data_IF_655300239224
#
_entry.id   IF_655300239224
#
_cell.length_a   1.000
_cell.length_b   1.000
_cell.length_c   1.000
_cell.angle_alpha   90.00
_cell.angle_beta   90.00
_cell.angle_gamma   90.00
#
_symmetry.space_group_name_H-M   'P 1'
#
loop_
_entity.id
_entity.type
_entity.pdbx_description
1 polymer ?
#
# COMPACT_ATOMS: atom_id res chain seq x y z
N UNK A 1 -36.46 23.97 8.52
CA UNK A 1 -37.58 24.71 8.07
C UNK A 1 -37.32 26.05 7.56
N UNK A 2 -36.81 26.94 8.28
CA UNK A 2 -36.31 28.33 7.73
C UNK A 2 -35.64 28.52 6.94
N UNK A 3 -34.82 27.64 6.47
CA UNK A 3 -33.65 27.50 5.10
C UNK A 3 -34.43 27.05 3.71
N UNK A 4 -35.78 26.36 4.16
CA UNK A 4 -36.90 25.94 3.27
C UNK A 4 -37.44 26.95 2.60
N UNK A 5 -38.24 27.78 3.94
CA UNK A 5 -38.62 29.21 3.86
C UNK A 5 -37.86 30.25 3.11
N UNK A 6 -36.79 30.28 3.10
CA UNK A 6 -35.75 31.27 2.40
C UNK A 6 -35.52 31.19 1.09
N UNK A 7 -35.07 29.81 0.62
CA UNK A 7 -35.13 28.87 -0.54
C UNK A 7 -35.89 29.49 -1.27
N UNK A 8 -37.46 30.22 -0.74
CA UNK A 8 -38.85 30.00 -1.86
C UNK A 8 -38.76 31.26 -2.30
N UNK A 9 -38.10 32.05 -0.96
CA UNK A 9 -38.51 33.59 -1.67
C UNK A 9 -37.26 34.14 -2.26
N UNK A 10 -36.02 33.40 -2.45
CA UNK A 10 -34.68 33.99 -2.92
C UNK A 10 -34.59 33.21 -4.37
N UNK A 11 -33.89 34.69 -5.20
CA UNK A 11 -33.90 34.26 -6.56
C UNK A 11 -32.73 34.13 -7.01
N UNK A 12 -32.24 33.46 -8.57
CA UNK A 12 -30.70 33.36 -9.03
C UNK A 12 -30.32 32.62 -8.31
N UNK A 13 -28.88 33.37 -8.15
CA UNK A 13 -27.23 32.21 -7.68
C UNK A 13 -27.98 32.42 -6.03
N UNK A 14 -28.41 32.89 -5.66
CA UNK A 14 -28.86 33.00 -4.05
C UNK A 14 -29.42 31.53 -3.76
N UNK A 15 -30.51 31.61 -4.48
CA UNK A 15 -31.41 30.24 -4.41
C UNK A 15 -30.68 29.36 -4.92
N UNK A 16 -29.90 28.96 -5.49
CA UNK A 16 -28.56 28.18 -5.92
C UNK A 16 -27.90 27.47 -5.00
N UNK A 17 -27.73 28.30 -3.93
CA UNK A 17 -26.19 28.17 -2.87
C UNK A 17 -27.18 27.74 -2.06
N UNK A 18 -28.71 28.11 -1.50
CA UNK A 18 -29.49 28.06 -0.53
C UNK A 18 -30.24 26.08 -0.55
N UNK A 19 -30.55 26.02 -2.03
CA UNK A 19 -30.88 24.51 -2.44
C UNK A 19 -29.83 23.70 -2.10
N UNK A 20 -28.46 23.69 -2.63
CA UNK A 20 -27.52 23.18 -2.24
C UNK A 20 -27.18 22.43 -0.52
N UNK A 21 -27.32 23.93 0.10
CA UNK A 21 -27.04 23.87 1.55
C UNK A 21 -28.29 22.75 2.26
N UNK A 22 -29.74 23.38 1.62
CA UNK A 22 -31.02 22.18 2.06
C UNK A 22 -31.11 21.25 1.99
N UNK A 23 -30.25 20.55 0.21
CA UNK A 23 -30.37 18.95 0.24
C UNK A 23 -29.34 18.75 1.32
N UNK A 24 -28.10 19.06 1.44
CA UNK A 24 -26.96 18.50 2.26
C UNK A 24 -27.35 18.32 3.56
N UNK A 25 -28.60 19.25 3.88
CA UNK A 25 -29.31 19.30 5.51
C UNK A 25 -30.45 18.39 5.73
N UNK A 26 -31.36 18.38 4.57
CA UNK A 26 -31.99 17.03 4.48
C UNK A 26 -31.50 15.56 4.34
N UNK A 27 -30.28 15.55 3.25
CA UNK A 27 -29.81 14.18 3.37
C UNK A 27 -29.08 13.70 4.73
N UNK A 28 -28.41 14.50 5.79
CA UNK A 28 -28.17 14.51 7.25
C UNK A 28 -29.23 13.86 7.80
N UNK A 29 -30.13 14.72 7.30
CA UNK A 29 -31.76 14.19 8.84
C UNK A 29 -32.13 13.24 8.28
N UNK A 30 -32.17 12.81 6.65
CA UNK A 30 -32.78 11.55 6.19
C UNK A 30 -31.58 10.43 6.95
N UNK A 31 -30.56 10.66 7.08
CA UNK A 31 -29.49 9.68 7.43
C UNK A 31 -29.20 9.50 8.79
N UNK A 32 -29.99 10.38 9.70
CA UNK A 32 -29.97 10.27 11.07
C UNK A 32 -28.14 10.90 11.43
N UNK A 33 -27.71 11.36 10.76
CA UNK A 33 -26.46 12.23 10.81
C UNK A 33 -26.74 13.81 11.51
N UNK A 34 -26.39 14.14 12.66
CA UNK A 34 -26.19 15.16 13.47
C UNK A 34 -24.74 15.88 12.87
N UNK A 35 -24.80 17.24 12.78
CA UNK A 35 -23.87 18.09 12.17
C UNK A 35 -22.56 18.18 13.04
N UNK A 36 -22.75 18.02 14.26
CA UNK A 36 -21.19 17.70 14.58
C UNK A 36 -20.36 16.30 14.70
N UNK A 37 -21.32 15.03 13.87
CA UNK A 37 -20.39 14.14 13.85
C UNK A 37 -20.18 14.57 12.55
N UNK A 38 -20.08 15.20 11.74
CA UNK A 38 -18.87 15.55 10.72
C UNK A 38 -17.83 16.18 11.33
N UNK A 39 -17.15 16.61 12.43
CA UNK A 39 -16.49 16.99 13.34
C UNK A 39 -15.18 16.26 13.52
N UNK A 40 -14.07 15.69 13.49
CA UNK A 40 -13.18 14.71 14.36
C UNK A 40 -12.96 15.24 15.72
N UNK A 41 -13.72 14.92 16.71
CA UNK A 41 -13.14 15.51 18.05
C UNK A 41 -11.93 14.65 18.53
N UNK A 42 -11.53 13.36 17.95
CA UNK A 42 -10.69 12.21 18.46
C UNK A 42 -10.33 11.95 17.17
N UNK A 43 -8.88 11.68 16.41
CA UNK A 43 -8.10 10.98 15.94
C UNK A 43 -7.79 9.63 15.94
N UNK A 44 -8.10 8.84 14.88
CA UNK A 44 -7.75 7.42 15.34
C UNK A 44 -6.40 7.14 14.91
N UNK A 45 -5.55 6.37 15.69
CA UNK A 45 -4.18 6.00 15.61
C UNK A 45 -4.23 4.76 15.07
N UNK A 46 -3.31 4.26 13.77
CA UNK A 46 -3.26 2.74 13.04
C UNK A 46 -2.41 2.59 14.20
N UNK A 47 -2.30 1.07 14.13
CA UNK A 47 -1.38 0.21 14.80
C UNK A 47 -0.03 0.51 14.74
N UNK A 48 0.86 -0.14 15.62
CA UNK A 48 2.12 0.11 15.22
C UNK A 48 2.56 -0.35 14.06
N UNK A 49 2.50 -1.66 13.72
CA UNK A 49 2.33 -2.77 13.21
C UNK A 49 2.24 -2.69 11.33
N UNK A 50 1.07 -1.72 11.16
CA UNK A 50 0.78 -0.93 9.70
C UNK A 50 1.33 0.34 9.79
N UNK A 51 2.30 0.45 10.39
CA UNK A 51 3.02 1.62 10.41
C UNK A 51 4.94 1.57 11.06
N UNK A 52 5.45 0.46 10.25
CA UNK A 52 6.34 -0.40 10.82
C UNK A 52 8.07 0.78 11.02
N UNK A 53 9.06 0.71 12.01
CA UNK A 53 9.76 1.69 12.02
C UNK A 53 10.72 0.41 11.93
N UNK A 54 11.52 0.26 11.11
CA UNK A 54 12.65 -0.73 10.97
C UNK A 54 14.08 -0.42 11.28
N UNK A 55 14.87 -0.90 12.18
CA UNK A 55 16.21 -0.60 12.19
C UNK A 55 17.35 -0.92 10.54
N UNK A 56 17.90 0.12 9.98
CA UNK A 56 18.69 -0.70 8.84
C UNK A 56 20.06 -0.72 9.47
N UNK A 57 21.32 -1.44 8.84
CA UNK A 57 22.29 -1.59 8.67
C UNK A 57 22.93 -0.26 8.89
N UNK A 58 23.80 -0.07 9.84
CA UNK A 58 24.32 1.70 10.11
C UNK A 58 23.91 2.37 10.83
N UNK A 59 22.88 2.03 12.03
CA UNK A 59 22.33 2.99 12.73
C UNK A 59 21.17 3.67 12.84
N UNK A 60 20.70 3.69 11.24
CA UNK A 60 19.53 4.70 10.46
C UNK A 60 18.06 3.69 10.57
N UNK A 61 17.45 4.34 10.64
CA UNK A 61 15.72 4.34 10.50
C UNK A 61 15.14 3.96 9.33
N UNK A 62 14.46 3.11 9.03
CA UNK A 62 13.53 3.29 7.92
C UNK A 62 11.71 3.59 8.84
N UNK A 63 11.42 4.73 8.29
CA UNK A 63 10.44 4.82 8.89
C UNK A 63 9.12 4.65 8.07
N UNK A 64 7.63 4.62 7.97
CA UNK A 64 6.49 4.65 7.60
C UNK A 64 6.02 6.05 7.14
N UNK A 65 6.22 6.70 6.08
CA UNK A 65 5.43 8.33 6.44
C UNK A 65 4.14 8.77 6.75
N UNK A 66 3.27 7.73 7.62
CA UNK A 66 2.44 7.87 8.31
C UNK A 66 2.85 8.16 9.52
N UNK A 67 4.54 7.93 10.21
CA UNK A 67 4.76 8.26 11.33
C UNK A 67 5.25 9.95 11.28
N UNK A 68 5.78 10.36 10.15
CA UNK A 68 5.89 11.88 10.32
C UNK A 68 4.70 12.71 10.11
N UNK A 69 3.73 12.24 9.76
CA UNK A 69 2.75 12.87 9.48
C UNK A 69 1.91 13.09 10.82
N UNK A 70 1.96 12.03 11.08
CA UNK A 70 1.63 11.49 12.99
C UNK A 70 2.09 12.34 13.77
N UNK A 71 3.48 12.76 13.93
CA UNK A 71 4.37 13.47 14.33
C UNK A 71 4.06 15.26 14.17
N UNK A 72 3.60 14.98 12.65
CA UNK A 72 3.21 16.66 12.49
C UNK A 72 2.31 16.70 13.60
N UNK A 73 0.87 16.16 13.24
CA UNK A 73 -0.23 16.58 13.98
C UNK A 73 -0.40 16.72 15.42
N UNK A 74 0.63 15.56 16.30
CA UNK A 74 0.79 15.60 17.61
C UNK A 74 1.30 17.01 18.20
N UNK A 75 2.71 17.61 17.08
CA UNK A 75 3.54 18.50 17.76
C UNK A 75 2.52 19.73 17.29
N UNK A 76 1.79 19.95 16.14
CA UNK A 76 1.06 20.93 16.54
C UNK A 76 -0.33 20.97 17.55
N UNK A 77 -0.94 19.82 17.99
CA UNK A 77 -1.86 19.83 19.01
C UNK A 77 -1.11 20.16 20.20
N UNK A 78 -0.05 19.84 20.25
CA UNK A 78 0.55 20.29 21.51
C UNK A 78 1.18 21.51 21.46
N UNK A 79 1.45 22.46 20.52
CA UNK A 79 1.68 23.56 20.76
C UNK A 79 0.16 24.37 20.69
N UNK A 80 -0.40 23.72 20.31
CA UNK A 80 -1.93 24.98 20.66
C UNK A 80 -2.59 24.67 21.73
N UNK A 81 -2.69 23.87 22.40
CA UNK A 81 -2.70 23.35 23.86
C UNK A 81 -2.06 24.31 24.96
N UNK A 82 -0.60 24.46 24.81
CA UNK A 82 0.24 25.37 25.57
C UNK A 82 0.15 26.52 24.64
N UNK A 83 -0.60 26.94 23.70
CA UNK A 83 -0.59 29.01 23.34
C UNK A 83 -2.26 29.03 24.17
N UNK A 84 -3.31 28.15 24.46
CA UNK A 84 -4.29 28.00 24.92
C UNK A 84 -4.06 28.37 26.55
N UNK A 85 -3.06 27.54 27.10
CA UNK A 85 -2.67 27.74 28.45
C UNK A 85 -2.04 29.01 28.41
N UNK A 86 -1.21 29.07 27.73
CA UNK A 86 -0.82 30.59 28.14
C UNK A 86 -1.37 31.67 27.91
N UNK A 87 -3.12 31.09 27.67
CA UNK A 87 -3.71 33.17 27.39
C UNK A 87 -3.20 33.33 25.57
N UNK A 88 -2.66 32.94 25.15
CA UNK A 88 -2.33 33.43 24.14
C UNK A 88 -3.17 34.60 23.06
N UNK A 89 -2.43 35.71 22.58
CA UNK A 89 -3.51 36.05 21.16
C UNK A 89 -4.59 35.28 20.85
N UNK A 90 -5.87 35.74 20.40
CA UNK A 90 -6.65 34.86 19.86
C UNK A 90 -6.64 34.49 17.94
N UNK A 91 -5.56 35.71 17.54
CA UNK A 91 -5.29 35.21 16.66
C UNK A 91 -3.75 34.85 16.19
N UNK A 92 -3.25 34.28 17.05
CA UNK A 92 -2.15 33.19 17.15
C UNK A 92 -2.48 31.83 16.99
N UNK A 93 -3.65 31.83 18.30
CA UNK A 93 -4.63 30.40 18.74
C UNK A 93 -5.24 30.13 17.64
N UNK A 94 -5.83 30.73 16.45
CA UNK A 94 -6.73 30.78 15.53
C UNK A 94 -5.84 30.38 14.37
N UNK A 95 -4.42 31.17 14.13
CA UNK A 95 -3.26 30.25 13.02
C UNK A 95 -2.70 28.86 13.17
N UNK A 96 -2.44 28.90 14.57
CA UNK A 96 -2.34 27.42 14.75
C UNK A 96 -3.55 26.30 14.61
N UNK A 97 -4.26 26.81 14.91
CA UNK A 97 -5.59 25.66 14.47
C UNK A 97 -5.62 25.74 13.21
N UNK A 98 -5.74 26.69 12.39
CA UNK A 98 -5.46 26.46 11.32
C UNK A 98 -4.40 25.64 10.58
N UNK A 99 -2.99 25.80 10.82
CA UNK A 99 -2.25 24.41 10.81
C UNK A 99 -2.54 23.43 11.42
N UNK A 100 -3.06 23.39 12.44
CA UNK A 100 -3.64 21.54 13.05
C UNK A 100 -4.28 21.32 11.65
N UNK A 101 -5.23 21.98 11.43
CA UNK A 101 -6.07 21.57 10.36
C UNK A 101 -5.28 21.03 9.00
N UNK A 102 -4.50 21.73 8.67
CA UNK A 102 -3.97 21.24 7.16
C UNK A 102 -3.38 20.43 7.85
N UNK A 103 -2.29 20.12 8.53
CA UNK A 103 -1.80 18.47 9.22
C UNK A 103 -2.64 17.54 8.93
N UNK A 104 -4.28 17.45 9.68
CA UNK A 104 -4.81 16.66 9.85
C UNK A 104 -5.35 16.48 7.93
N UNK A 105 -5.55 17.47 7.38
CA UNK A 105 -6.41 17.11 6.16
C UNK A 105 -4.89 16.59 5.41
N UNK A 106 -3.47 16.68 5.65
CA UNK A 106 -2.70 16.00 4.84
C UNK A 106 -2.14 14.84 5.30
N UNK A 107 -2.71 14.32 6.84
CA UNK A 107 -2.65 12.67 6.57
C UNK A 107 -4.25 12.41 5.99
N UNK A 108 -4.73 12.59 6.24
CA UNK A 108 -5.93 12.11 5.45
C UNK A 108 -5.97 11.82 4.05
N UNK A 109 -5.74 12.95 3.24
CA UNK A 109 -5.13 12.86 1.70
C UNK A 109 -4.17 13.94 1.42
N UNK A 110 -2.92 13.79 1.31
CA UNK A 110 -2.21 14.93 0.90
C UNK A 110 -1.74 15.01 -0.39
N UNK A 111 -2.50 14.39 -1.31
CA UNK A 111 -3.03 14.69 -2.86
C UNK A 111 -3.90 15.77 -3.22
N UNK A 112 -4.29 15.81 -2.36
CA UNK A 112 -5.56 16.87 -2.84
C UNK A 112 -6.02 18.19 -1.54
N UNK A 113 -4.27 18.72 -0.99
CA UNK A 113 -3.82 19.35 -0.02
C UNK A 113 -4.92 20.74 -0.42
N UNK A 114 -5.31 21.39 0.42
CA UNK A 114 -6.10 22.72 0.18
C UNK A 114 -5.47 23.69 -0.10
N UNK A 115 -4.12 23.83 0.55
CA UNK A 115 -3.29 24.63 0.18
C UNK A 115 -2.71 24.87 -1.06
N UNK A 116 -3.15 23.75 -1.93
CA UNK A 116 -2.45 23.16 -3.34
C UNK A 116 -1.16 22.97 -3.10
N UNK A 117 -0.05 22.97 -2.20
CA UNK A 117 1.28 22.16 -1.73
C UNK A 117 0.88 21.17 -0.77
N UNK A 118 1.34 19.85 -1.22
CA UNK A 118 1.73 18.81 -0.20
C UNK A 118 2.51 18.48 0.61
N UNK A 119 2.60 17.81 1.71
CA UNK A 119 3.43 17.80 2.57
C UNK A 119 3.88 16.88 1.84
N UNK A 120 6.08 17.61 1.77
CA UNK A 120 6.70 16.66 1.39
C UNK A 120 7.35 15.94 3.03
N UNK A 121 8.30 15.42 2.59
CA UNK A 121 9.62 14.48 3.65
C UNK A 121 10.89 16.09 3.50
N UNK A 122 11.20 16.00 4.65
CA UNK A 122 12.20 16.77 5.42
C UNK A 122 13.11 16.69 4.04
N UNK A 123 13.85 17.86 3.40
CA UNK A 123 15.13 17.78 2.74
C UNK A 123 14.92 17.10 1.00
N UNK A 124 13.85 16.44 1.01
CA UNK A 124 13.45 15.55 -0.27
C UNK A 124 11.98 16.01 -0.54
N UNK A 125 12.33 16.59 -2.31
CA UNK A 125 10.98 16.70 -3.01
C UNK A 125 9.75 15.50 -3.35
N UNK A 126 10.18 14.68 -2.31
CA UNK A 126 9.00 13.49 -2.39
C UNK A 126 8.12 13.59 -1.32
N UNK A 127 6.89 13.80 -2.11
CA UNK A 127 5.40 13.83 -1.27
C UNK A 127 5.19 12.40 -0.34
N UNK A 128 4.75 13.01 0.82
CA UNK A 128 4.09 12.11 1.75
C UNK A 128 3.57 11.23 1.28
N UNK A 129 3.39 9.71 1.68
CA UNK A 129 1.79 8.97 1.10
C UNK A 129 1.21 9.07 2.40
N UNK A 130 0.13 9.42 2.53
CA UNK A 130 -1.38 9.98 2.87
C UNK A 130 -2.35 8.29 3.65
N UNK A 131 -3.25 8.45 3.80
CA UNK A 131 -3.82 6.99 4.59
C UNK A 131 -4.55 7.15 3.42
N UNK A 132 -5.33 8.03 2.23
CA UNK A 132 -5.65 7.51 0.96
C UNK A 132 -4.37 6.98 -0.23
N UNK A 133 -3.58 7.20 0.10
CA UNK A 133 -2.57 6.58 -1.13
C UNK A 133 -2.59 5.27 -0.45
N UNK A 134 -2.26 5.49 0.78
CA UNK A 134 -2.16 3.81 1.39
C UNK A 134 -3.42 2.76 1.12
N UNK A 135 -4.56 3.31 0.94
CA UNK A 135 -5.74 2.20 0.38
C UNK A 135 -5.55 2.67 -1.22
N UNK A 136 -5.43 3.42 -1.69
CA UNK A 136 -5.67 3.54 -3.15
C UNK A 136 -5.25 3.04 -4.09
N UNK A 137 -5.42 2.39 -5.61
CA UNK A 137 -4.71 2.23 -6.73
C UNK A 137 -3.90 0.87 -6.40
N UNK A 138 -3.03 0.44 -7.64
CA UNK A 138 -2.43 -1.19 -7.71
C UNK A 138 -1.71 -1.49 -6.32
N UNK A 139 -1.25 -0.73 -6.09
CA UNK A 139 0.20 -0.83 -4.79
C UNK A 139 -0.90 -0.74 -3.59
N UNK A 140 -2.11 0.10 -3.49
CA UNK A 140 -2.93 0.06 -2.34
C UNK A 140 -3.30 -1.35 -1.18
N UNK A 141 -3.47 -1.52 -0.07
CA UNK A 141 -4.02 -2.34 0.48
C UNK A 141 -4.51 -3.04 0.51
N UNK A 142 -6.17 -2.47 -0.15
CA UNK A 142 -7.25 -3.15 -0.83
C UNK A 142 -6.80 -4.08 -2.02
N UNK A 143 -6.00 -3.42 -2.96
CA UNK A 143 -5.70 -4.24 -3.97
C UNK A 143 -4.65 -5.32 -3.98
N UNK A 144 -3.71 -4.75 -3.40
CA UNK A 144 -2.43 -5.54 -2.61
C UNK A 144 -2.58 -6.36 -1.96
N UNK A 145 -2.87 -6.68 -0.84
CA UNK A 145 -3.30 -7.35 0.71
C UNK A 145 -4.18 -7.69 0.47
N UNK A 146 -5.87 -7.02 0.45
CA UNK A 146 -6.85 -8.06 0.48
C UNK A 146 -7.53 -8.33 -0.41
N UNK A 147 -7.69 -8.06 -1.67
CA UNK A 147 -8.15 -8.84 -2.61
C UNK A 147 -7.33 -9.72 -3.10
N UNK A 148 -6.13 -9.95 -2.97
CA UNK A 148 -4.70 -10.78 -3.44
C UNK A 148 -3.96 -10.62 -2.96
N UNK A 149 -3.52 -11.77 -1.62
CA UNK A 149 -1.76 -11.64 -1.44
C UNK A 149 -0.67 -12.50 -1.95
N UNK A 150 0.21 -11.64 -2.22
CA UNK A 150 1.47 -12.20 -2.76
C UNK A 150 1.96 -13.62 -1.95
N UNK A 151 1.73 -14.55 -2.56
CA UNK A 151 1.99 -15.83 -1.29
C UNK A 151 4.00 -16.05 -1.99
N UNK A 152 4.44 -16.59 -1.24
CA UNK A 152 6.54 -17.08 -1.46
C UNK A 152 6.07 -18.40 -2.93
N UNK A 153 7.05 -18.34 -3.10
CA UNK A 153 7.08 -19.73 -4.17
C UNK A 153 5.74 -19.12 -5.56
N UNK A 154 5.50 -18.00 -5.60
CA UNK A 154 4.48 -17.29 -6.87
C UNK A 154 5.11 -16.74 -8.02
N UNK A 155 4.87 -16.72 -9.27
CA UNK A 155 5.05 -15.70 -10.26
C UNK A 155 4.29 -15.60 -11.08
N UNK A 156 4.10 -14.60 -11.87
CA UNK A 156 3.59 -14.06 -12.90
C UNK A 156 4.41 -13.67 -14.63
N UNK A 157 4.04 -14.07 -15.40
CA UNK A 157 4.67 -13.91 -16.59
C UNK A 157 3.57 -13.90 -17.82
N UNK A 158 3.76 -13.46 -18.87
CA UNK A 158 3.15 -13.21 -20.10
C UNK A 158 3.43 -14.63 -21.09
N UNK A 159 2.07 -15.12 -21.42
CA UNK A 159 1.97 -16.08 -21.98
C UNK A 159 2.10 -16.25 -23.75
N UNK A 160 2.61 -16.72 -24.20
CA UNK A 160 3.42 -16.89 -25.19
C UNK A 160 2.53 -17.96 -25.63
N UNK A 161 2.60 -18.27 -27.35
CA UNK A 161 2.04 -19.57 -27.98
C UNK A 161 3.56 -20.35 -28.30
N UNK A 162 3.23 -21.65 -28.18
CA UNK A 162 4.82 -22.16 -28.09
C UNK A 162 3.96 -23.53 -28.83
N UNK A 163 4.33 -23.83 -30.35
CA UNK A 163 4.29 -24.59 -31.14
C UNK A 163 4.68 -25.74 -31.13
N UNK A 164 5.33 -26.19 -30.24
CA UNK A 164 6.26 -27.22 -30.22
C UNK A 164 5.99 -27.93 -28.50
N UNK A 165 5.19 -26.89 -27.96
CA UNK A 165 4.68 -28.01 -26.67
C UNK A 165 3.33 -28.85 -27.34
N UNK A 166 2.95 -29.82 -25.97
CA UNK A 166 2.33 -30.78 -26.77
C UNK A 166 1.06 -29.64 -25.56
N UNK A 167 -0.41 -29.90 -25.88
CA UNK A 167 -1.32 -29.88 -24.68
C UNK A 167 -1.43 -29.63 -23.42
N UNK A 168 -0.20 -30.90 -22.38
CA UNK A 168 -0.45 -31.41 -21.70
C UNK A 168 1.40 -30.51 -20.95
N UNK A 169 1.79 -29.69 -21.76
CA UNK A 169 3.36 -29.07 -21.71
C UNK A 169 3.44 -28.14 -21.28
N UNK A 170 3.90 -26.94 -20.56
CA UNK A 170 3.99 -25.72 -20.49
C UNK A 170 5.30 -25.21 -19.79
N UNK A 171 5.91 -24.57 -21.04
CA UNK A 171 7.48 -23.99 -20.69
C UNK A 171 7.65 -23.12 -19.57
N UNK A 172 8.48 -23.20 -18.99
CA UNK A 172 8.66 -21.65 -17.76
C UNK A 172 9.91 -21.47 -18.05
N UNK A 173 10.65 -20.32 -17.76
CA UNK A 173 11.68 -19.89 -17.88
C UNK A 173 12.35 -20.52 -16.91
N UNK A 174 13.71 -20.91 -16.99
CA UNK A 174 14.51 -21.65 -15.63
C UNK A 174 14.84 -20.78 -14.58
N UNK A 175 14.61 -19.25 -14.32
CA UNK A 175 14.95 -18.45 -12.80
C UNK A 175 13.79 -18.65 -12.48
N UNK A 176 12.48 -18.25 -13.39
CA UNK A 176 11.34 -18.65 -12.28
C UNK A 176 10.95 -20.05 -12.13
N UNK A 177 11.30 -21.42 -12.75
CA UNK A 177 11.25 -22.17 -11.83
C UNK A 177 12.59 -22.65 -11.01
N UNK A 178 13.17 -22.25 -11.42
CA UNK A 178 13.74 -22.28 -10.01
C UNK A 178 13.57 -21.19 -8.29
N UNK A 179 13.02 -20.28 -8.58
CA UNK A 179 12.47 -19.54 -7.60
C UNK A 179 11.37 -20.26 -6.77
N UNK A 180 10.62 -20.86 -7.90
CA UNK A 180 9.06 -21.50 -7.34
C UNK A 180 9.37 -22.83 -7.10
N UNK A 181 10.09 -23.59 -7.58
CA UNK A 181 10.43 -24.81 -6.59
C UNK A 181 11.50 -25.37 -6.11
N UNK A 182 12.44 -24.03 -5.83
CA UNK A 182 13.34 -23.88 -4.70
C UNK A 182 13.18 -24.87 -3.66
N UNK A 183 12.08 -25.20 -2.67
CA UNK A 183 11.94 -26.18 -1.66
C UNK A 183 12.52 -27.17 -1.91
N UNK A 184 11.78 -27.89 -3.04
CA UNK A 184 11.87 -28.89 -4.02
C UNK A 184 13.10 -29.82 -4.27
N UNK A 185 13.89 -28.62 -4.92
CA UNK A 185 14.99 -28.24 -5.10
C UNK A 185 16.26 -28.49 -4.27
N UNK A 186 15.93 -28.02 -2.72
CA UNK A 186 16.85 -28.07 -1.59
C UNK A 186 16.23 -29.32 -0.84
N UNK A 187 15.42 -30.22 -0.72
CA UNK A 187 14.94 -31.49 -0.40
C UNK A 187 15.82 -32.50 -1.43
N UNK A 188 15.25 -32.37 -2.60
CA UNK A 188 16.44 -33.39 -3.89
C UNK A 188 17.60 -33.06 -3.50
N UNK A 189 18.46 -31.63 -3.48
CA UNK A 189 19.88 -31.75 -2.67
C UNK A 189 20.39 -32.35 -1.52
N UNK A 190 19.65 -32.49 -0.81
CA UNK A 190 19.87 -33.01 0.51
C UNK A 190 19.41 -34.76 0.52
N UNK A 191 18.35 -35.11 -0.07
CA UNK A 191 17.92 -36.56 -0.47
C UNK A 191 19.46 -37.07 -1.09
N UNK A 192 19.88 -36.39 -1.95
CA UNK A 192 20.64 -37.05 -2.69
C UNK A 192 22.18 -36.64 -2.44
N UNK A 193 22.48 -36.67 -1.35
CA UNK A 193 23.76 -36.02 -0.09
C UNK A 193 25.07 -35.11 -1.64
N UNK A 194 24.21 -34.23 -2.34
CA UNK A 194 24.80 -33.31 -2.73
C UNK A 194 24.99 -31.85 -1.67
N UNK A 195 24.33 -31.75 -0.95
CA UNK A 195 24.73 -31.10 0.10
C UNK A 195 24.09 -31.40 1.46
N UNK A 196 24.58 -30.67 2.80
CA UNK A 196 25.04 -32.24 3.99
C UNK A 196 23.38 -30.91 4.71
N UNK A 197 23.43 -29.77 4.64
CA UNK A 197 22.32 -28.85 5.13
C UNK A 197 21.69 -27.82 4.03
N UNK A 198 20.29 -27.19 4.17
CA UNK A 198 19.56 -26.43 3.22
C UNK A 198 20.54 -24.95 3.36
N UNK A 199 21.42 -24.99 4.38
CA UNK A 199 21.90 -23.27 3.90
C UNK A 199 23.30 -23.81 2.92
N UNK A 200 23.99 -25.04 2.75
CA UNK A 200 24.40 -25.39 1.43
C UNK A 200 23.91 -25.47 0.46
N UNK A 201 22.60 -26.36 0.26
CA UNK A 201 22.01 -25.96 -1.11
C UNK A 201 21.72 -24.95 -1.17
N UNK A 202 21.41 -24.13 -0.61
CA UNK A 202 20.53 -22.42 -1.20
C UNK A 202 21.63 -22.23 -1.46
N UNK A 203 23.14 -22.16 -0.97
CA UNK A 203 24.14 -21.18 -1.42
C UNK A 203 24.37 -21.95 -3.03
N UNK A 204 24.10 -23.25 -3.30
CA UNK A 204 24.53 -24.18 -4.56
C UNK A 204 23.34 -23.63 -5.38
N UNK A 205 22.07 -23.09 -5.37
CA UNK A 205 20.91 -22.66 -5.92
C UNK A 205 21.52 -20.93 -6.55
N UNK A 206 21.85 -20.08 -5.52
CA UNK A 206 22.14 -19.22 -5.70
C UNK A 206 23.57 -19.08 -6.74
N UNK A 207 24.76 -19.66 -6.54
CA UNK A 207 25.81 -20.10 -7.77
C UNK A 207 24.81 -20.57 -8.84
N UNK A 208 24.47 -21.32 -9.02
CA UNK A 208 23.80 -21.67 -10.66
C UNK A 208 22.47 -20.80 -11.24
N UNK A 209 22.04 -19.93 -10.15
CA UNK A 209 21.50 -18.29 -10.57
C UNK A 209 22.38 -17.95 -11.33
N UNK A 210 23.18 -17.33 -10.64
CA UNK A 210 24.74 -16.48 -11.47
C UNK A 210 25.07 -17.27 -12.72
N UNK A 211 25.12 -18.41 -12.70
CA UNK A 211 25.53 -19.00 -13.71
C UNK A 211 24.49 -19.06 -15.23
N UNK A 212 23.30 -19.10 -15.03
CA UNK A 212 22.25 -18.90 -15.87
C UNK A 212 21.94 -17.71 -16.29
N UNK A 213 22.73 -16.75 -15.71
CA UNK A 213 22.35 -15.03 -16.08
C UNK A 213 23.62 -15.29 -17.31
N UNK A 214 24.74 -15.59 -17.47
CA UNK A 214 25.84 -16.01 -18.75
C UNK A 214 25.24 -16.91 -19.93
N UNK A 215 25.89 -16.41 -20.90
CA UNK A 215 25.43 -17.31 -22.48
C UNK A 215 26.09 -18.27 -22.75
N UNK A 216 26.60 -18.74 -21.58
CA UNK A 216 27.33 -20.14 -21.52
C UNK A 216 26.75 -21.65 -21.13
N UNK A 217 25.64 -21.30 -20.97
CA UNK A 217 24.80 -22.60 -20.11
C UNK A 217 23.91 -22.93 -21.08
N UNK A 218 24.14 -23.33 -22.55
CA UNK A 218 22.85 -24.39 -23.40
C UNK A 218 22.80 -25.75 -22.95
N UNK A 219 23.95 -26.19 -21.84
CA UNK A 219 23.85 -27.31 -21.36
C UNK A 219 23.18 -28.12 -20.65
N UNK A 220 22.42 -27.10 -19.33
CA UNK A 220 22.02 -27.85 -18.28
C UNK A 220 20.33 -28.02 -18.30
N UNK A 221 20.05 -29.32 -18.81
CA UNK A 221 18.92 -30.21 -18.66
C UNK A 221 18.26 -30.18 -17.51
N UNK A 222 17.32 -28.68 -17.19
CA UNK A 222 16.79 -28.96 -15.95
C UNK A 222 16.04 -29.86 -16.14
N UNK A 223 16.33 -31.52 -15.30
CA UNK A 223 15.92 -32.55 -15.28
C UNK A 223 14.19 -32.82 -15.46
N UNK A 224 13.51 -33.26 -16.32
CA UNK A 224 12.25 -34.09 -16.42
C UNK A 224 11.49 -34.06 -14.95
N UNK A 225 12.40 -34.61 -13.99
CA UNK A 225 11.78 -34.13 -12.48
C UNK A 225 11.16 -33.12 -11.81
N UNK A 226 11.43 -31.58 -12.35
CA UNK A 226 11.03 -30.75 -11.92
C UNK A 226 9.50 -30.48 -12.60
N UNK A 227 9.10 -30.81 -13.55
CA UNK A 227 7.64 -31.10 -14.67
C UNK A 227 6.96 -32.25 -13.57
N UNK A 228 7.41 -33.44 -13.24
CA UNK A 228 6.61 -34.23 -12.73
C UNK A 228 6.25 -33.93 -11.04
N UNK A 229 7.19 -33.22 -10.58
CA UNK A 229 7.11 -32.14 -9.33
C UNK A 229 5.37 -31.65 -10.24
N UNK A 230 5.53 -30.74 -10.65
CA UNK A 230 4.37 -29.94 -11.42
C UNK A 230 2.95 -30.93 -11.73
N UNK A 231 3.31 -31.76 -11.93
CA UNK A 231 2.21 -32.88 -12.06
C UNK A 231 1.68 -33.44 -10.76
N UNK A 232 2.33 -33.35 -9.54
CA UNK A 232 1.72 -33.39 -8.20
C UNK A 232 0.68 -32.02 -7.27
N UNK A 233 1.81 -31.11 -7.87
CA UNK A 233 1.82 -29.46 -7.03
C UNK A 233 0.27 -28.53 -8.38
N UNK A 234 -0.33 -29.77 -8.45
CA UNK A 234 -1.18 -28.86 -9.48
C UNK A 234 -2.98 -29.13 -8.96
N UNK A 235 -2.99 -29.31 -7.90
CA UNK A 235 -3.84 -29.15 -6.39
C UNK A 235 -3.44 -27.54 -6.27
N UNK A 236 -2.77 -26.94 -6.23
CA UNK A 236 -2.42 -25.51 -5.71
C UNK A 236 -2.62 -24.61 -6.85
N UNK A 237 -3.70 -24.03 -7.33
CA UNK A 237 -3.68 -22.61 -8.15
C UNK A 237 -2.83 -21.97 -8.89
N UNK A 238 -2.44 -22.24 -10.04
CA UNK A 238 -1.98 -21.69 -11.16
C UNK A 238 -2.91 -20.73 -11.67
N UNK A 239 -3.51 -19.46 -10.64
CA UNK A 239 -4.45 -18.69 -11.49
C UNK A 239 -3.22 -18.16 -12.53
N UNK A 240 -3.26 -18.48 -13.61
CA UNK A 240 -2.92 -17.19 -15.02
C UNK A 240 -4.59 -16.33 -15.32
N UNK A 241 -4.14 -15.45 -14.56
CA UNK A 241 -4.93 -14.27 -14.93
C UNK A 241 -4.03 -13.15 -16.52
N UNK A 242 -4.59 -13.41 -17.23
CA UNK A 242 -4.51 -12.75 -18.62
C UNK A 242 -4.89 -11.33 -18.11
N UNK A 243 -3.76 -10.40 -18.49
CA UNK A 243 -4.16 -8.41 -18.25
C UNK A 243 -5.28 -8.66 -19.56
N UNK A 244 -6.33 -7.96 -18.89
CA UNK A 244 -7.40 -7.29 -19.37
C UNK A 244 -6.75 -5.96 -19.69
#
# INVERSE_FOLDING_TARGET
KELSAEAEEAKGQRKKKLLKRLRLLESMDRAGIKPHSAGLSVLPVIPPDLRPMVQLTGGRFATSDLNDLYRRVINRNNRLKKLIDLNAPEVICRNEQRMLQEAVDALIDNGNARSGRAVAASGQRRRLKSLSDMLKGRQGRFRQHLLGMRVDYSGRSVIVAGPELKITQCGLPKMMALELFKPFVIGHLIENEFAHNIRSATRMIELVKLLFGTPLTKSLRVSTYCLTALHRCTVYQFRLSCPS
#
